data_IF_838884123612
#
_entry.id   IF_838884123612
#
_cell.length_a   1.000
_cell.length_b   1.000
_cell.length_c   1.000
_cell.angle_alpha   90.00
_cell.angle_beta   90.00
_cell.angle_gamma   90.00
#
_symmetry.space_group_name_H-M   'P 1'
#
loop_
_entity.id
_entity.type
_entity.pdbx_description
1 polymer ?
#
# COMPACT_ATOMS: atom_id res chain seq x y z
N UNK A 1 -22.24 20.88 11.57
CA UNK A 1 -20.62 21.43 11.04
C UNK A 1 -20.51 20.17 10.17
N UNK A 2 -20.30 20.87 8.86
CA UNK A 2 -20.34 20.41 7.50
C UNK A 2 -19.22 19.85 7.52
N UNK A 3 -19.07 18.20 7.13
CA UNK A 3 -17.85 17.57 7.13
C UNK A 3 -17.39 17.51 5.59
N UNK A 4 -16.93 18.68 5.22
CA UNK A 4 -16.85 18.58 3.89
C UNK A 4 -15.27 17.55 3.80
N UNK A 5 -15.39 16.79 3.82
CA UNK A 5 -14.11 15.45 3.69
C UNK A 5 -13.82 15.65 1.78
N UNK A 6 -13.33 16.32 1.41
CA UNK A 6 -12.89 16.38 0.26
C UNK A 6 -12.33 14.43 -0.39
N UNK A 7 -13.35 14.50 -1.13
CA UNK A 7 -13.38 12.93 -1.79
C UNK A 7 -12.46 13.38 -3.37
N UNK A 8 -11.36 13.17 -2.85
CA UNK A 8 -10.13 13.24 -3.82
C UNK A 8 -10.10 11.93 -4.64
N UNK A 9 -10.96 12.17 -5.93
CA UNK A 9 -11.44 10.86 -6.58
C UNK A 9 -10.18 10.41 -7.37
N UNK A 10 -9.86 9.21 -6.26
CA UNK A 10 -8.29 8.66 -6.83
C UNK A 10 -7.91 8.34 -8.69
N UNK A 11 -7.46 9.18 -9.35
CA UNK A 11 -7.30 9.13 -10.40
C UNK A 11 -7.27 7.67 -11.15
N UNK A 12 -7.76 7.45 -11.93
CA UNK A 12 -8.02 6.35 -12.95
C UNK A 12 -6.63 5.50 -12.57
N UNK A 13 -6.55 4.27 -12.48
CA UNK A 13 -5.31 3.35 -13.05
C UNK A 13 -5.06 3.29 -14.39
N UNK A 14 -3.92 3.56 -14.88
CA UNK A 14 -3.44 3.38 -16.50
C UNK A 14 -3.63 1.60 -15.95
N UNK A 15 -3.97 0.79 -17.26
CA UNK A 15 -4.36 -0.76 -17.64
C UNK A 15 -3.24 -1.10 -16.95
N UNK A 16 -1.76 -0.71 -17.03
CA UNK A 16 -1.00 -1.39 -16.85
C UNK A 16 -0.38 -1.42 -15.10
N UNK A 17 -0.94 -0.02 -14.54
CA UNK A 17 -0.22 0.23 -13.41
C UNK A 17 -1.68 -0.93 -12.14
N UNK A 18 -3.06 -0.90 -13.02
CA UNK A 18 -4.14 -1.70 -12.01
C UNK A 18 -3.56 -2.94 -12.28
N UNK A 19 -3.18 -3.85 -13.45
CA UNK A 19 -2.66 -5.09 -13.39
C UNK A 19 -1.58 -5.38 -12.68
N UNK A 20 -0.60 -4.47 -12.60
CA UNK A 20 0.40 -4.45 -11.77
C UNK A 20 0.48 -4.48 -9.81
N UNK A 21 -0.78 -3.77 -9.59
CA UNK A 21 -1.29 -3.81 -8.26
C UNK A 21 -1.87 -4.63 -8.10
N UNK A 22 -3.05 -5.42 -8.84
CA UNK A 22 -3.26 -6.65 -8.57
C UNK A 22 -2.95 -7.93 -8.61
N UNK A 23 -1.85 -7.86 -9.26
CA UNK A 23 -0.78 -9.11 -9.28
C UNK A 23 -0.34 -8.83 -7.88
N UNK A 24 0.72 -7.48 -7.82
CA UNK A 24 1.49 -7.34 -6.51
C UNK A 24 0.68 -7.64 -5.10
N UNK A 25 -0.99 -6.85 -4.70
CA UNK A 25 -1.34 -7.99 -3.86
C UNK A 25 -2.01 -9.02 -3.61
N UNK A 26 -2.01 -9.75 -4.51
CA UNK A 26 -2.21 -11.14 -4.54
C UNK A 26 -1.17 -11.92 -4.38
N UNK A 27 -0.24 -11.42 -4.45
CA UNK A 27 1.25 -12.44 -4.76
C UNK A 27 1.63 -12.10 -3.29
N UNK A 28 1.16 -11.17 -2.53
CA UNK A 28 1.61 -10.25 -0.92
C UNK A 28 1.10 -11.29 0.03
N UNK A 29 -0.17 -11.95 -0.77
CA UNK A 29 -1.24 -12.43 0.21
C UNK A 29 -0.71 -14.02 -0.11
N UNK A 30 -0.05 -14.68 -0.84
CA UNK A 30 0.36 -16.27 -1.45
C UNK A 30 2.10 -15.94 -1.07
N UNK A 31 2.89 -15.05 -0.48
CA UNK A 31 4.25 -15.19 -0.68
C UNK A 31 4.35 -15.56 1.25
N UNK A 32 5.17 -16.78 1.46
CA UNK A 32 5.83 -17.37 2.25
C UNK A 32 6.88 -17.01 2.23
N UNK A 33 7.18 -15.97 3.91
CA UNK A 33 8.47 -15.52 4.07
C UNK A 33 8.50 -13.79 3.69
N UNK A 34 9.69 -13.80 3.80
CA UNK A 34 9.66 -11.76 3.56
C UNK A 34 9.07 -11.55 2.25
N UNK A 35 8.30 -10.04 1.97
CA UNK A 35 7.86 -9.08 0.69
C UNK A 35 8.93 -8.56 0.21
N UNK A 36 10.14 -9.34 -0.49
CA UNK A 36 11.04 -8.68 -1.13
C UNK A 36 10.98 -8.99 -2.52
N UNK A 37 11.29 -8.22 -3.65
CA UNK A 37 11.39 -8.19 -4.79
C UNK A 37 11.47 -9.58 -5.36
N UNK A 38 12.87 -10.17 -5.02
CA UNK A 38 12.82 -11.82 -5.41
C UNK A 38 11.53 -12.62 -4.91
N UNK A 39 11.31 -12.50 -3.73
CA UNK A 39 10.31 -13.50 -3.56
C UNK A 39 8.63 -13.48 -4.12
N UNK A 40 8.50 -11.48 -4.56
CA UNK A 40 7.52 -11.47 -5.29
C UNK A 40 7.83 -11.81 -6.92
N UNK A 41 8.72 -12.05 -7.36
CA UNK A 41 9.07 -12.51 -8.54
C UNK A 41 8.85 -14.19 -8.63
N UNK A 42 9.02 -14.90 -7.51
CA UNK A 42 9.02 -16.23 -7.21
C UNK A 42 7.53 -17.06 -7.52
N UNK A 43 7.00 -16.08 -6.95
CA UNK A 43 5.27 -16.36 -6.50
C UNK A 43 4.64 -15.42 -7.31
N UNK A 44 5.12 -15.05 -8.68
CA UNK A 44 4.50 -14.11 -10.02
C UNK A 44 4.80 -14.32 -11.09
N UNK A 45 4.29 -14.13 -11.85
CA UNK A 45 4.43 -13.73 -13.31
C UNK A 45 5.34 -12.99 -13.95
N UNK A 46 5.77 -11.71 -12.88
CA UNK A 46 6.64 -10.49 -12.69
C UNK A 46 8.03 -10.57 -12.39
N UNK A 47 8.95 -10.72 -12.91
CA UNK A 47 10.39 -10.32 -12.56
C UNK A 47 10.54 -9.40 -11.96
N UNK A 48 11.59 -9.55 -11.01
CA UNK A 48 12.00 -8.65 -10.14
C UNK A 48 12.45 -7.06 -10.85
N UNK A 49 13.31 -6.66 -11.76
CA UNK A 49 13.23 -5.88 -12.56
C UNK A 49 11.66 -5.14 -12.95
N UNK A 50 10.52 -6.04 -13.79
CA UNK A 50 9.47 -5.32 -13.81
C UNK A 50 8.95 -5.00 -12.27
N UNK A 51 8.86 -5.58 -10.86
CA UNK A 51 8.50 -4.85 -9.63
C UNK A 51 9.28 -4.09 -9.61
N UNK A 52 10.56 -3.75 -9.06
CA UNK A 52 11.29 -2.23 -9.22
C UNK A 52 11.17 -1.12 -10.37
N UNK A 53 10.86 -1.52 -11.34
CA UNK A 53 10.65 -0.58 -11.83
C UNK A 53 9.59 0.18 -11.99
N UNK A 54 8.42 -0.47 -11.40
CA UNK A 54 7.26 -0.07 -11.11
C UNK A 54 7.16 0.61 -9.42
N UNK A 55 7.68 -0.09 -8.72
CA UNK A 55 7.85 0.96 -7.60
C UNK A 55 9.03 1.83 -7.32
N UNK A 56 9.80 2.00 -8.50
CA UNK A 56 10.30 3.32 -8.90
C UNK A 56 9.67 4.37 -9.14
N UNK A 57 8.23 4.28 -9.32
CA UNK A 57 7.32 5.37 -9.79
C UNK A 57 6.51 6.29 -8.47
N UNK A 58 6.73 7.01 -8.10
CA UNK A 58 6.00 7.30 -6.89
C UNK A 58 4.12 7.00 -7.39
N UNK A 59 3.59 6.69 -6.05
CA UNK A 59 2.45 6.78 -5.96
C UNK A 59 1.83 6.68 -4.74
N UNK A 60 0.18 7.73 -4.95
CA UNK A 60 -0.62 8.28 -3.93
C UNK A 60 -1.50 7.24 -3.46
N UNK A 61 0.11 6.56 -2.44
CA UNK A 61 -1.18 5.21 -1.73
C UNK A 61 -2.23 5.65 -0.59
N UNK A 62 -2.13 6.64 0.10
CA UNK A 62 -3.09 7.32 0.85
C UNK A 62 -4.37 7.49 0.14
N UNK A 63 -4.84 8.53 -1.07
CA UNK A 63 -5.76 8.68 -1.71
C UNK A 63 -6.20 7.06 -2.25
N UNK A 64 -5.51 6.21 -2.57
CA UNK A 64 -5.89 4.36 -2.48
C UNK A 64 -6.76 4.02 -1.30
N UNK A 65 -5.97 4.02 -0.44
CA UNK A 65 -6.12 4.06 1.06
C UNK A 65 -7.66 4.42 1.78
N UNK A 66 -7.63 5.47 1.52
CA UNK A 66 -9.43 6.49 1.75
C UNK A 66 -10.27 5.41 0.64
N UNK A 67 -9.78 5.67 -0.52
CA UNK A 67 -11.32 5.24 -1.49
C UNK A 67 -11.36 3.64 -1.35
N UNK A 68 -10.01 2.69 -0.60
CA UNK A 68 -10.57 1.15 -0.24
C UNK A 68 -11.62 1.10 1.30
N UNK A 69 -11.07 2.20 2.14
CA UNK A 69 -12.01 2.38 3.20
C UNK A 69 -13.41 2.54 3.02
N UNK A 70 -13.78 3.69 2.26
CA UNK A 70 -14.59 4.10 1.75
C UNK A 70 -15.72 3.46 0.91
N UNK A 71 -15.40 2.13 0.54
CA UNK A 71 -15.52 1.21 -0.08
C UNK A 71 -15.76 -0.09 0.98
N UNK A 72 -14.92 -0.56 1.46
CA UNK A 72 -15.35 -1.32 2.25
C UNK A 72 -16.12 -1.11 3.89
N UNK A 73 -16.22 -0.16 3.66
CA UNK A 73 -16.65 -0.17 5.31
C UNK A 73 -17.87 0.91 4.92
N UNK A 74 -19.45 0.15 5.33
CA UNK A 74 -20.44 0.66 5.30
C UNK A 74 -20.75 1.61 6.64
N UNK A 75 -20.96 3.17 6.25
CA UNK A 75 -21.28 4.62 7.10
C UNK A 75 -22.34 4.79 7.91
N UNK A 76 -23.45 3.72 7.96
CA UNK A 76 -24.39 3.34 8.49
C UNK A 76 -24.19 2.46 9.90
N UNK A 77 -22.89 1.49 9.84
CA UNK A 77 -22.31 0.88 11.24
C UNK A 77 -22.06 1.75 12.33
N UNK A 78 -21.86 1.30 13.22
CA UNK A 78 -21.64 2.21 14.21
C UNK A 78 -20.06 1.58 13.80
N UNK A 79 -18.89 2.35 14.12
CA UNK A 79 -17.79 2.17 13.57
C UNK A 79 -16.81 2.65 14.55
N UNK A 80 -15.17 1.73 15.54
CA UNK A 80 -14.90 1.95 16.21
C UNK A 80 -13.52 2.07 15.54
N UNK A 81 -12.91 3.12 16.02
CA UNK A 81 -11.48 3.53 14.99
C UNK A 81 -10.21 3.04 16.23
N UNK A 82 -10.00 2.02 15.85
CA UNK A 82 -8.39 1.24 16.68
C UNK A 82 -7.45 1.91 16.44
N UNK A 83 -6.54 2.69 17.26
CA UNK A 83 -5.20 3.37 16.53
C UNK A 83 -4.36 2.93 17.71
N UNK A 84 -3.18 2.38 16.51
CA UNK A 84 -2.20 1.56 17.67
C UNK A 84 -0.72 2.10 16.97
N UNK A 85 0.32 2.66 17.45
CA UNK A 85 1.77 2.92 16.84
C UNK A 85 2.33 1.93 17.00
N UNK A 86 2.71 0.84 15.57
CA UNK A 86 3.62 0.30 15.57
C UNK A 86 5.34 0.43 15.24
N UNK A 87 6.30 -0.09 14.78
CA UNK A 87 7.75 0.11 14.98
C UNK A 87 7.88 -0.48 13.77
N UNK A 88 8.42 -0.18 12.48
CA UNK A 88 8.47 -0.88 11.25
C UNK A 88 9.97 -1.11 11.51
N UNK A 89 10.89 -1.87 11.49
CA UNK A 89 12.34 -1.75 11.63
C UNK A 89 12.79 -1.92 10.37
N UNK A 90 13.70 -0.47 9.81
CA UNK A 90 13.75 -0.48 8.23
C UNK A 90 15.46 -0.06 8.24
N UNK A 91 16.53 -0.97 8.01
CA UNK A 91 17.76 -0.84 7.46
C UNK A 91 18.21 -0.27 6.36
N UNK A 92 18.87 0.84 6.92
CA UNK A 92 19.60 2.05 6.15
C UNK A 92 19.54 3.25 5.80
N UNK A 93 20.44 3.63 5.58
CA UNK A 93 20.02 5.43 5.90
C UNK A 93 19.32 6.41 4.43
N UNK A 94 19.01 5.42 3.62
CA UNK A 94 18.03 5.72 2.08
C UNK A 94 16.53 5.89 2.49
N UNK A 95 15.85 5.24 3.75
CA UNK A 95 14.34 5.02 3.67
C UNK A 95 14.06 6.71 4.74
N UNK A 96 13.20 7.04 4.06
CA UNK A 96 12.85 8.42 4.57
C UNK A 96 11.65 8.34 5.71
N UNK A 97 12.22 9.30 6.92
CA UNK A 97 11.25 9.30 7.78
C UNK A 97 11.85 8.14 9.20
N UNK A 98 13.16 7.48 8.68
CA UNK A 98 14.10 6.75 9.82
C UNK A 98 14.12 7.74 11.08
N UNK A 99 13.87 7.71 12.04
CA UNK A 99 14.36 7.79 13.17
C UNK A 99 14.30 7.61 14.52
N UNK A 100 14.88 7.70 15.53
CA UNK A 100 14.94 6.67 16.59
C UNK A 100 13.91 6.93 17.62
N UNK A 101 12.84 6.38 17.54
CA UNK A 101 11.62 6.37 18.64
C UNK A 101 12.32 5.84 19.96
N UNK A 102 12.53 6.04 20.90
CA UNK A 102 12.39 6.01 22.39
C UNK A 102 11.35 5.04 22.98
N UNK A 103 11.48 3.82 23.31
CA UNK A 103 10.35 2.62 23.73
C UNK A 103 11.24 2.80 25.49
#
# INVERSE_FOLDING_TARGET
MNHTGSTAKSRPFSKPRRQFLLSLFATIYVVCGKVNFTNLSRYSDLSERSYRRHFAKSYEFISLNAGLIDEAVDTKHFSVAVIDASFVPKSGKATYGLDRFYN
#
